data_IF_736427068036
#
_entry.id   IF_736427068036
#
_cell.length_a   1.000
_cell.length_b   1.000
_cell.length_c   1.000
_cell.angle_alpha   90.00
_cell.angle_beta   90.00
_cell.angle_gamma   90.00
#
_symmetry.space_group_name_H-M   'P 1'
#
loop_
_entity.id
_entity.type
_entity.pdbx_description
1 polymer ?
#
# COMPACT_ATOMS: atom_id res chain seq x y z
N UNK A 1 14.82 -4.20 2.80
CA UNK A 1 14.14 -2.87 3.09
C UNK A 1 13.35 -2.75 4.68
N UNK A 2 14.03 -1.31 4.61
CA UNK A 2 13.67 -1.06 6.75
C UNK A 2 12.06 -0.69 6.52
N UNK A 3 11.17 -1.74 6.76
CA UNK A 3 9.63 -1.62 6.73
C UNK A 3 9.21 -0.81 7.90
N UNK A 4 9.67 -0.92 9.23
CA UNK A 4 8.99 0.09 10.19
C UNK A 4 9.44 1.88 9.72
N UNK A 5 10.63 2.23 9.16
CA UNK A 5 11.03 3.01 8.56
C UNK A 5 10.32 4.21 7.51
N UNK A 6 9.53 2.86 6.43
CA UNK A 6 9.01 3.07 5.23
C UNK A 6 7.50 3.38 5.77
N UNK A 7 6.83 2.52 6.48
CA UNK A 7 5.23 2.84 7.54
C UNK A 7 5.54 4.08 8.23
N UNK A 8 6.15 4.83 8.90
CA UNK A 8 6.79 5.79 9.26
C UNK A 8 6.02 6.79 8.45
N UNK A 9 7.49 6.59 7.36
CA UNK A 9 7.64 7.84 6.31
C UNK A 9 6.43 8.08 5.81
N UNK A 10 5.51 7.13 5.21
CA UNK A 10 4.19 6.99 4.83
C UNK A 10 3.28 7.89 5.51
N UNK A 11 2.88 7.40 6.62
CA UNK A 11 2.05 7.40 7.67
C UNK A 11 2.33 9.18 7.68
N UNK A 12 3.48 9.31 7.66
CA UNK A 12 3.44 11.23 8.07
C UNK A 12 3.26 11.65 7.08
N UNK A 13 3.05 11.81 5.69
CA UNK A 13 3.65 12.13 4.87
C UNK A 13 2.67 13.16 4.55
N UNK A 14 1.01 12.84 4.79
CA UNK A 14 0.21 13.24 4.83
C UNK A 14 -0.75 13.19 5.81
N UNK A 15 -1.77 14.16 6.68
CA UNK A 15 -2.55 13.76 7.56
C UNK A 15 -3.64 12.77 7.14
N UNK A 16 -4.40 12.76 5.91
CA UNK A 16 -5.64 11.88 5.40
C UNK A 16 -4.73 10.71 5.51
N UNK A 17 -3.90 10.15 5.61
CA UNK A 17 -3.58 8.61 5.38
C UNK A 17 -3.93 8.43 7.10
N UNK A 18 -5.24 7.04 6.56
CA UNK A 18 -5.52 6.35 8.21
C UNK A 18 -4.14 5.32 8.43
N UNK A 19 -3.58 4.19 7.83
CA UNK A 19 -3.00 3.23 7.65
C UNK A 19 -1.84 2.66 6.60
N UNK A 20 -1.18 2.55 6.68
CA UNK A 20 -0.24 1.62 6.06
C UNK A 20 0.14 0.38 6.69
N UNK A 21 0.51 -0.59 5.68
CA UNK A 21 0.80 -2.10 5.94
C UNK A 21 2.07 -2.06 4.58
N UNK A 22 2.71 -3.09 5.08
CA UNK A 22 3.84 -3.98 3.67
C UNK A 22 3.25 -5.09 4.17
N UNK A 23 3.33 -5.90 2.84
CA UNK A 23 3.54 -7.20 3.28
C UNK A 23 4.16 -8.09 2.43
N UNK A 24 5.03 -8.35 2.91
CA UNK A 24 6.29 -9.02 2.47
C UNK A 24 6.94 -10.30 2.46
N UNK A 25 7.42 -11.34 2.23
CA UNK A 25 7.89 -12.77 2.25
C UNK A 25 6.91 -13.29 3.00
N UNK A 26 5.33 -13.09 3.18
CA UNK A 26 4.61 -13.98 4.27
C UNK A 26 4.43 -13.12 5.82
N UNK A 27 5.09 -11.73 5.60
CA UNK A 27 5.23 -11.02 7.05
C UNK A 27 3.80 -9.64 6.99
N UNK A 28 3.75 -9.30 7.68
CA UNK A 28 2.88 -8.35 7.76
C UNK A 28 3.73 -7.17 8.47
N UNK A 29 3.67 -6.21 8.09
CA UNK A 29 4.17 -4.53 9.44
C UNK A 29 3.11 -3.90 9.05
N UNK A 30 2.63 -3.11 10.06
CA UNK A 30 1.22 -2.55 10.13
C UNK A 30 2.14 -1.29 10.91
N UNK A 31 1.38 -0.06 10.60
CA UNK A 31 1.20 1.26 11.22
C UNK A 31 -0.28 1.96 10.80
N UNK A 32 -0.44 2.68 12.16
CA UNK A 32 -1.93 3.07 12.06
C UNK A 32 -1.49 4.75 12.57
N UNK A 33 -2.56 5.62 12.15
CA UNK A 33 -2.68 6.67 13.04
C UNK A 33 -3.40 7.11 14.13
N UNK A 34 -2.52 7.51 15.25
CA UNK A 34 -2.81 7.49 16.11
C UNK A 34 -4.29 7.92 16.59
N UNK A 35 -5.14 7.38 17.58
CA UNK A 35 -6.58 8.13 17.34
C UNK A 35 -7.44 7.24 16.84
N UNK A 36 -7.35 6.53 15.77
CA UNK A 36 -8.14 6.32 14.14
C UNK A 36 -8.40 4.58 14.69
N UNK A 37 -9.54 4.07 14.69
CA UNK A 37 -9.90 2.58 14.77
C UNK A 37 -9.48 2.20 13.28
N UNK A 38 -9.43 0.65 13.09
CA UNK A 38 -9.28 0.15 12.02
C UNK A 38 -10.64 -0.12 11.76
N UNK A 39 -11.37 -0.23 10.46
CA UNK A 39 -12.52 -1.25 9.84
C UNK A 39 -12.11 -2.67 9.77
N UNK A 40 -10.68 -3.03 10.06
CA UNK A 40 -10.60 -4.47 9.52
C UNK A 40 -9.96 -5.35 10.59
N UNK A 41 -9.95 -6.15 10.91
CA UNK A 41 -9.38 -7.20 11.95
C UNK A 41 -8.20 -7.25 11.45
N UNK A 42 -7.32 -7.97 12.14
CA UNK A 42 -5.74 -8.16 11.49
C UNK A 42 -5.60 -9.57 10.14
N UNK A 43 -6.94 -10.30 10.69
CA UNK A 43 -6.60 -11.78 10.06
C UNK A 43 -7.40 -10.92 8.82
N UNK A 44 -8.38 -10.38 8.71
CA UNK A 44 -9.25 -9.67 7.52
C UNK A 44 -8.47 -9.01 6.60
N UNK A 45 -7.48 -8.12 7.21
CA UNK A 45 -6.27 -7.04 6.27
C UNK A 45 -5.29 -8.57 6.23
N UNK A 46 -5.04 -9.42 6.37
CA UNK A 46 -4.08 -10.29 5.98
C UNK A 46 -4.39 -11.13 4.59
N UNK A 47 -5.92 -11.28 5.01
CA UNK A 47 -6.52 -12.21 4.04
C UNK A 47 -6.66 -10.91 2.22
N UNK A 48 -7.25 -9.85 3.08
CA UNK A 48 -7.46 -8.99 1.49
C UNK A 48 -5.81 -8.82 0.75
N UNK A 49 -5.23 -8.48 1.65
CA UNK A 49 -3.48 -8.40 1.08
C UNK A 49 -3.44 -9.78 0.07
N UNK A 50 -3.59 -10.97 0.96
CA UNK A 50 -3.59 -12.14 0.02
C UNK A 50 -3.93 -12.08 -1.13
N UNK A 51 -5.12 -11.57 -1.55
CA UNK A 51 -6.12 -11.48 -2.29
C UNK A 51 -5.05 -10.43 -3.18
N UNK A 52 -5.22 -9.22 -3.00
CA UNK A 52 -4.11 -8.56 -3.68
C UNK A 52 -2.88 -8.55 -4.19
N UNK A 53 -2.27 -9.77 -3.55
CA UNK A 53 -1.10 -10.14 -4.43
C UNK A 53 -1.89 -10.77 -5.81
N UNK A 54 -2.40 -11.75 -5.31
CA UNK A 54 -3.21 -12.68 -6.23
C UNK A 54 -3.60 -11.94 -7.68
N UNK A 55 -4.51 -10.39 -7.39
CA UNK A 55 -4.35 -10.19 -8.45
C UNK A 55 -3.62 -9.24 -8.63
N UNK A 56 -2.33 -8.93 -7.96
CA UNK A 56 -1.42 -7.88 -8.76
C UNK A 56 -0.43 -8.98 -9.67
N UNK A 57 -0.03 -10.44 -8.78
CA UNK A 57 0.39 -11.54 -10.07
C UNK A 57 -0.76 -11.66 -11.22
N UNK A 58 -1.73 -11.53 -11.85
CA UNK A 58 -2.51 -11.77 -13.02
C UNK A 58 -2.01 -10.29 -13.66
N UNK A 59 -1.48 -8.70 -13.07
CA UNK A 59 -1.76 -8.04 -13.96
C UNK A 59 -0.02 -7.98 -14.47
N UNK A 60 0.70 -9.00 -14.33
CA UNK A 60 2.08 -9.13 -14.73
C UNK A 60 1.70 -9.80 -16.22
N UNK A 61 0.97 -10.47 -16.37
CA UNK A 61 0.64 -10.87 -17.18
C UNK A 61 0.47 -10.48 -19.10
N UNK A 62 0.06 -8.83 -18.40
CA UNK A 62 0.03 -7.79 -19.50
C UNK A 62 1.31 -7.30 -20.05
N UNK A 63 2.75 -6.96 -18.92
CA UNK A 63 3.86 -6.60 -19.00
C UNK A 63 4.69 -6.38 -20.65
N UNK A 64 4.64 -7.38 -21.01
CA UNK A 64 4.78 -7.52 -22.41
C UNK A 64 4.03 -6.47 -23.64
N UNK A 65 3.28 -6.04 -22.88
CA UNK A 65 2.25 -5.11 -24.06
C UNK A 65 2.37 -3.75 -23.51
N UNK A 66 1.93 -3.20 -22.19
CA UNK A 66 1.51 -2.19 -21.93
C UNK A 66 2.72 -2.08 -20.81
N UNK A 67 3.68 -2.61 -20.11
CA UNK A 67 4.35 -2.49 -18.98
C UNK A 67 4.24 -2.76 -17.99
N UNK A 68 4.70 -2.23 -16.89
CA UNK A 68 4.78 -2.78 -15.18
C UNK A 68 3.99 -1.63 -14.96
N UNK A 69 2.52 -2.80 -13.93
CA UNK A 69 2.12 -2.17 -13.34
C UNK A 69 2.69 -1.56 -12.23
N UNK A 70 1.86 0.07 -11.86
CA UNK A 70 2.57 0.86 -10.97
C UNK A 70 1.75 0.91 -9.39
N UNK A 71 1.12 1.28 -9.86
CA UNK A 71 -0.11 0.98 -8.41
C UNK A 71 -1.68 0.96 -8.89
N UNK A 72 -2.57 -0.04 -8.00
CA UNK A 72 -3.77 0.24 -8.41
C UNK A 72 -4.80 0.91 -7.04
N UNK A 73 -5.93 1.23 -7.30
CA UNK A 73 -6.48 1.99 -6.11
C UNK A 73 -8.18 1.54 -6.18
N UNK A 74 -8.61 1.43 -5.36
CA UNK A 74 -10.14 1.09 -5.29
C UNK A 74 -10.56 2.50 -4.03
N UNK A 75 -11.43 2.48 -4.23
CA UNK A 75 -12.42 3.70 -3.70
C UNK A 75 -13.59 2.81 -2.83
N UNK A 76 -13.78 2.82 -1.64
CA UNK A 76 -14.50 2.61 -0.79
C UNK A 76 -15.64 3.56 -0.32
N UNK A 77 -17.38 3.08 0.21
CA UNK A 77 -17.91 4.03 0.56
C UNK A 77 -17.25 4.66 2.03
N UNK A 78 -16.32 4.17 2.37
CA UNK A 78 -15.81 5.22 3.73
C UNK A 78 -14.07 4.88 3.96
N UNK A 79 -13.24 4.53 2.53
CA UNK A 79 -12.05 4.93 2.67
C UNK A 79 -11.48 4.90 1.16
N UNK A 80 -10.11 5.27 0.25
CA UNK A 80 -9.67 5.06 -0.53
C UNK A 80 -8.55 3.79 0.02
N UNK A 81 -8.42 3.05 -1.14
CA UNK A 81 -7.08 1.44 -0.65
C UNK A 81 -6.29 1.91 -1.60
N UNK A 82 -5.14 2.28 -1.58
CA UNK A 82 -3.79 1.68 -2.64
C UNK A 82 -3.00 1.24 -2.39
N UNK A 83 -2.49 -0.01 -3.24
CA UNK A 83 -1.66 -0.90 -3.47
C UNK A 83 -0.43 -0.67 -4.06
N UNK A 84 0.88 -1.05 -3.60
CA UNK A 84 1.57 -0.62 -4.82
C UNK A 84 2.92 -1.60 -4.49
N UNK A 85 3.39 -2.32 -5.52
CA UNK A 85 4.13 -3.45 -5.44
C UNK A 85 5.71 -3.15 -5.09
N UNK A 86 5.61 -3.79 -4.16
CA UNK A 86 7.62 -3.67 -3.76
C UNK A 86 8.22 -5.23 -4.39
N UNK A 87 9.45 -5.25 -4.75
CA UNK A 87 10.12 -6.77 -5.32
C UNK A 87 9.59 -7.20 -5.83
N UNK A 88 9.43 -8.41 -6.02
CA UNK A 88 9.16 -9.34 -6.67
C UNK A 88 7.59 -9.86 -6.05
N UNK A 89 7.04 -9.98 -5.10
CA UNK A 89 5.56 -10.44 -4.66
C UNK A 89 5.25 -9.30 -3.28
N UNK A 90 6.23 -8.57 -2.81
CA UNK A 90 5.55 -7.70 -1.83
C UNK A 90 4.22 -6.83 -2.44
N UNK A 91 3.55 -6.08 -1.20
CA UNK A 91 2.85 -4.93 -1.74
C UNK A 91 2.74 -4.25 -0.79
N UNK A 92 2.51 -2.61 -0.78
CA UNK A 92 2.37 -1.52 0.36
C UNK A 92 1.12 -1.42 -0.34
N UNK A 93 -0.18 -1.43 1.36
CA UNK A 93 -1.08 -0.72 1.50
C UNK A 93 -1.25 0.27 2.11
N UNK A 94 -1.96 1.28 1.55
CA UNK A 94 -2.12 2.27 2.26
C UNK A 94 -3.61 3.13 1.96
N UNK A 95 -4.71 3.04 3.12
CA UNK A 95 -5.38 3.63 3.39
C UNK A 95 -5.70 4.83 4.05
N UNK A 96 -6.75 5.78 2.84
CA UNK A 96 -7.00 7.01 3.28
C UNK A 96 -8.24 7.48 3.52
N UNK A 97 -8.19 8.67 4.32
CA UNK A 97 -9.94 9.21 3.98
C UNK A 97 -10.09 9.60 2.96
N UNK A 98 -11.88 9.43 2.82
CA UNK A 98 -11.94 10.17 1.33
C UNK A 98 -12.12 11.20 1.00
N UNK A 99 -11.64 12.24 1.98
CA UNK A 99 -10.90 13.87 1.26
C UNK A 99 -9.69 13.78 0.90
N UNK A 100 -8.77 12.53 0.82
CA UNK A 100 -7.36 12.85 0.82
C UNK A 100 -7.07 13.17 -0.89
N UNK A 101 -6.06 14.14 -1.35
CA UNK A 101 -5.78 13.98 -2.48
C UNK A 101 -4.92 12.47 -2.86
N UNK A 102 -5.73 11.73 -3.26
CA UNK A 102 -5.28 10.18 -3.58
C UNK A 102 -3.71 10.46 -4.66
N UNK A 103 -3.97 10.93 -5.67
CA UNK A 103 -2.55 10.86 -6.80
C UNK A 103 -1.86 11.94 -5.85
N UNK A 104 -1.90 12.69 -5.15
CA UNK A 104 -0.56 13.38 -4.42
C UNK A 104 0.00 12.62 -3.74
N UNK A 105 -1.09 11.89 -3.16
CA UNK A 105 -0.26 10.84 -1.63
C UNK A 105 0.30 9.79 -2.41
N UNK A 106 0.17 9.48 -3.62
CA UNK A 106 0.13 8.15 -4.98
C UNK A 106 1.43 8.63 -4.94
N UNK A 107 1.99 9.00 -5.34
CA UNK A 107 3.21 10.27 -5.70
C UNK A 107 4.06 10.58 -4.94
N UNK A 108 3.89 10.52 -3.53
CA UNK A 108 4.80 10.85 -2.48
C UNK A 108 5.27 9.15 -1.99
N UNK A 109 4.15 8.42 -2.21
CA UNK A 109 4.72 6.95 -1.68
C UNK A 109 5.59 6.52 -2.61
N UNK A 110 5.55 6.61 -4.10
CA UNK A 110 6.37 6.27 -4.83
C UNK A 110 7.46 7.26 -4.84
N UNK A 111 7.97 8.21 -4.09
CA UNK A 111 8.93 8.56 -4.13
C UNK A 111 9.30 7.68 -2.55
N UNK A 112 8.74 7.59 -1.62
CA UNK A 112 9.30 7.09 -0.24
C UNK A 112 9.55 5.87 -0.74
N UNK A 113 8.87 4.96 -1.32
CA UNK A 113 9.87 3.69 -1.64
C UNK A 113 10.58 3.46 -2.90
N UNK A 114 11.17 4.71 -3.39
CA UNK A 114 12.17 4.50 -4.31
C UNK A 114 13.51 4.96 -3.32
N UNK A 115 13.22 5.67 -2.21
CA UNK A 115 14.00 5.73 -1.59
C UNK A 115 14.98 4.86 -0.36
N UNK A 116 13.97 3.65 -0.22
CA UNK A 116 14.32 2.55 -0.07
C UNK A 116 14.53 1.18 -0.59
N UNK A 117 14.32 1.68 -2.23
CA UNK A 117 14.49 0.45 -3.31
C UNK A 117 16.56 0.21 -3.24
N UNK A 118 16.65 -0.95 -2.82
CA UNK A 118 18.15 -1.45 -3.09
C UNK A 118 18.47 -1.85 -4.45
N UNK A 119 17.74 -1.81 -5.77
CA UNK A 119 17.84 -2.04 -7.10
C UNK A 119 17.77 -1.08 -7.98
#
# INVERSE_FOLDING_TARGET
MEYEKVCNEILSCNNEIRYVAIYDYGELYEKMKPGINNYLTKEETEVSLSQAIYRWSTRKKTVSKIGNPIFAMAKYEKVYRITIPIGGAGLILVTTELSANVNEITEKILKIRSKYSTN
#
